data_IF_382486156424
#
_entry.id   IF_382486156424
#
_cell.length_a   1.000
_cell.length_b   1.000
_cell.length_c   1.000
_cell.angle_alpha   90.00
_cell.angle_beta   90.00
_cell.angle_gamma   90.00
#
_symmetry.space_group_name_H-M   'P 1'
#
loop_
_entity.id
_entity.type
_entity.pdbx_description
1 polymer ?
#
# COMPACT_ATOMS: atom_id res chain seq x y z
N UNK A 1 2.92 -12.23 10.79
CA UNK A 1 1.99 -12.12 9.40
C UNK A 1 2.03 -13.86 8.77
N UNK A 2 0.86 -14.02 8.13
CA UNK A 2 0.84 -15.47 7.60
C UNK A 2 0.70 -15.11 5.97
N UNK A 3 1.38 -16.02 4.73
CA UNK A 3 0.47 -15.62 3.57
C UNK A 3 0.08 -17.18 3.18
N UNK A 4 -0.32 -17.00 2.25
CA UNK A 4 -1.05 -17.91 1.30
C UNK A 4 -0.99 -18.04 0.20
N UNK A 5 -0.45 -18.71 -0.98
CA UNK A 5 -0.07 -18.14 -2.26
C UNK A 5 -0.13 -19.56 -2.70
N UNK A 6 -0.62 -20.15 -4.26
CA UNK A 6 -0.89 -21.31 -4.88
C UNK A 6 0.28 -21.38 -6.57
N UNK A 7 0.73 -22.16 -6.85
CA UNK A 7 1.79 -22.94 -8.25
C UNK A 7 1.52 -24.16 -8.52
N UNK A 8 1.43 -24.62 -9.50
CA UNK A 8 1.21 -26.23 -9.38
C UNK A 8 2.20 -26.70 -9.70
N UNK A 9 2.16 -28.25 -8.93
CA UNK A 9 3.55 -29.20 -9.31
C UNK A 9 3.33 -30.59 -8.88
N UNK A 10 3.78 -31.90 -8.94
CA UNK A 10 2.95 -33.17 -8.64
C UNK A 10 3.70 -34.11 -7.61
N UNK A 11 2.52 -34.57 -6.78
CA UNK A 11 3.07 -35.92 -5.92
C UNK A 11 4.15 -36.61 -5.71
N UNK A 12 4.38 -37.39 -4.03
CA UNK A 12 4.73 -38.60 -3.80
C UNK A 12 4.54 -38.34 -1.78
N UNK A 13 4.00 -39.52 -1.10
CA UNK A 13 3.20 -40.00 -0.22
C UNK A 13 4.37 -40.75 1.18
N UNK A 14 4.17 -40.08 2.32
CA UNK A 14 4.16 -41.23 3.48
C UNK A 14 4.36 -40.67 5.14
N UNK A 15 3.08 -40.89 5.99
CA UNK A 15 3.13 -41.41 7.20
C UNK A 15 4.13 -41.00 8.34
N UNK A 16 3.12 -40.77 9.66
CA UNK A 16 2.03 -41.07 10.42
C UNK A 16 2.86 -40.84 12.00
N UNK A 17 1.66 -40.48 13.06
CA UNK A 17 2.12 -40.19 14.26
C UNK A 17 1.72 -39.01 15.11
N UNK A 18 0.41 -39.72 15.93
CA UNK A 18 -0.01 -38.26 17.05
C UNK A 18 0.21 -38.49 17.94
N UNK A 19 -0.16 -37.25 19.64
CA UNK A 19 -1.81 -37.01 19.42
C UNK A 19 -1.56 -35.98 20.51
N UNK A 20 -2.29 -34.85 20.90
CA UNK A 20 -3.29 -34.37 22.12
C UNK A 20 -3.48 -32.96 22.12
N UNK A 21 -4.27 -32.82 21.90
CA UNK A 21 -4.97 -30.80 22.30
C UNK A 21 -6.29 -30.92 22.79
N UNK A 22 -5.92 -30.25 23.58
CA UNK A 22 -7.54 -29.74 24.40
C UNK A 22 -8.15 -28.40 23.70
N UNK A 23 -9.66 -28.75 24.03
CA UNK A 23 -10.85 -27.74 23.31
C UNK A 23 -10.64 -26.65 22.83
N UNK A 24 -10.07 -26.07 21.59
CA UNK A 24 -9.98 -24.64 21.70
C UNK A 24 -11.68 -24.48 20.59
N UNK A 25 -12.32 -23.76 20.92
CA UNK A 25 -13.41 -23.29 19.51
C UNK A 25 -13.00 -23.25 18.43
N UNK A 26 -12.90 -23.81 17.12
CA UNK A 26 -12.43 -23.55 15.94
C UNK A 26 -13.42 -22.29 15.35
N UNK A 27 -12.90 -21.29 14.36
CA UNK A 27 -13.51 -20.37 13.54
C UNK A 27 -13.56 -20.14 12.46
N UNK A 28 -14.46 -20.84 11.52
CA UNK A 28 -14.36 -21.14 10.40
C UNK A 28 -14.79 -20.14 9.47
N UNK A 29 -13.83 -19.82 8.64
CA UNK A 29 -13.90 -18.44 7.70
C UNK A 29 -14.00 -19.25 6.16
N UNK A 30 -15.24 -18.52 5.64
CA UNK A 30 -15.86 -18.56 4.00
C UNK A 30 -14.91 -17.79 3.34
N UNK A 31 -14.41 -18.40 2.29
CA UNK A 31 -13.34 -17.61 1.06
C UNK A 31 -14.18 -18.07 -0.05
N UNK A 32 -15.22 -17.30 -0.25
CA UNK A 32 -16.30 -17.71 -1.85
C UNK A 32 -15.72 -16.96 -2.75
N UNK A 33 -15.20 -17.39 -4.22
CA UNK A 33 -15.12 -16.53 -5.51
C UNK A 33 -16.82 -17.07 -6.15
N UNK A 34 -17.83 -15.22 -6.14
CA UNK A 34 -18.54 -15.29 -7.37
C UNK A 34 -19.53 -14.00 -6.63
N UNK A 35 -20.48 -13.72 -7.27
CA UNK A 35 -21.61 -12.51 -7.42
C UNK A 35 -22.90 -12.78 -6.95
N UNK A 36 -22.90 -13.50 -6.15
CA UNK A 36 -24.51 -14.05 -5.34
C UNK A 36 -24.87 -12.15 -4.86
N UNK A 37 -25.99 -12.52 -5.77
CA UNK A 37 -27.14 -11.24 -5.32
C UNK A 37 -27.63 -11.76 -4.73
N UNK A 38 -28.32 -11.18 -3.27
CA UNK A 38 -29.08 -11.03 -1.92
C UNK A 38 -30.06 -9.54 -1.79
N UNK A 39 -31.03 -9.70 -1.60
CA UNK A 39 -32.02 -9.04 -1.24
C UNK A 39 -31.87 -8.40 0.46
N UNK A 40 -32.12 -7.27 1.04
CA UNK A 40 -32.21 -7.19 2.51
C UNK A 40 -33.23 -6.74 3.02
N UNK A 41 -34.41 -7.03 3.57
CA UNK A 41 -35.52 -6.58 4.49
C UNK A 41 -34.22 -6.44 5.74
N UNK A 42 -34.77 -5.43 6.41
CA UNK A 42 -33.84 -4.75 7.81
C UNK A 42 -35.06 -4.76 9.15
N UNK A 43 -34.34 -4.82 10.25
CA UNK A 43 -34.28 -3.50 11.31
C UNK A 43 -33.22 -3.84 12.45
N UNK A 44 -32.60 -2.78 12.93
CA UNK A 44 -32.04 -3.16 14.35
C UNK A 44 -30.67 -2.11 14.33
N UNK A 45 -30.45 -0.86 15.20
CA UNK A 45 -29.74 -0.12 15.23
C UNK A 45 -28.84 -0.31 16.54
N UNK A 46 -27.34 -0.37 15.33
CA UNK A 46 -26.19 -0.08 15.95
C UNK A 46 -25.37 0.29 14.83
N UNK A 47 -24.89 1.47 14.46
CA UNK A 47 -24.19 1.85 13.23
C UNK A 47 -22.56 1.23 13.38
N UNK A 48 -22.83 0.22 13.36
CA UNK A 48 -21.98 -0.67 12.38
C UNK A 48 -21.60 -0.31 10.62
N UNK A 49 -20.87 0.07 10.19
CA UNK A 49 -20.72 0.50 8.58
C UNK A 49 -20.98 -0.74 8.35
N UNK A 50 -22.26 -1.35 7.73
CA UNK A 50 -22.76 -2.22 6.65
C UNK A 50 -22.33 -2.04 5.64
N UNK A 51 -20.78 -1.58 5.06
CA UNK A 51 -20.18 -1.72 3.25
C UNK A 51 -21.07 -2.36 2.76
N UNK A 52 -22.29 -2.79 1.76
CA UNK A 52 -22.85 -3.58 0.96
C UNK A 52 -21.13 -3.90 -0.03
N UNK A 53 -20.96 -4.84 0.12
CA UNK A 53 -19.19 -5.21 -0.22
C UNK A 53 -19.78 -5.69 -1.68
N UNK A 54 -18.94 -4.55 -2.70
CA UNK A 54 -18.79 -4.76 -3.78
C UNK A 54 -17.42 -5.16 -4.11
N UNK A 55 -16.75 -6.23 -4.69
CA UNK A 55 -15.71 -6.58 -4.88
C UNK A 55 -14.31 -4.57 -5.44
N UNK A 56 -13.95 -4.44 -4.41
CA UNK A 56 -12.54 -3.65 -5.14
C UNK A 56 -11.46 -4.11 -5.92
N UNK A 57 -11.15 -3.13 -6.75
CA UNK A 57 -9.51 -3.24 -7.38
C UNK A 57 -8.53 -2.57 -6.46
N UNK A 58 -7.45 -3.36 -6.48
CA UNK A 58 -6.22 -3.23 -5.31
C UNK A 58 -5.63 -2.49 -6.51
N UNK A 59 -4.53 -1.01 -5.93
CA UNK A 59 -3.71 -0.66 -6.95
C UNK A 59 -2.50 -0.85 -6.49
N UNK A 60 -2.33 -1.37 -5.25
CA UNK A 60 -0.91 -2.01 -4.98
C UNK A 60 -0.66 -1.58 -4.03
N UNK A 61 0.62 -1.67 -2.95
CA UNK A 61 1.53 -1.31 -2.23
C UNK A 61 2.60 -0.15 -2.68
N UNK A 62 2.98 1.00 -1.83
CA UNK A 62 3.61 1.95 -2.50
C UNK A 62 4.60 3.04 -1.33
N UNK A 63 5.14 3.35 -1.86
CA UNK A 63 6.09 4.57 -1.06
C UNK A 63 6.00 5.89 -1.81
N UNK A 64 6.49 6.85 -1.01
CA UNK A 64 6.91 8.10 -0.99
C UNK A 64 8.53 8.31 -0.90
N UNK A 65 8.70 9.31 -1.66
CA UNK A 65 9.97 10.21 -1.72
C UNK A 65 9.88 11.76 -1.26
N UNK A 66 10.46 12.35 -0.94
CA UNK A 66 10.11 13.67 -0.10
C UNK A 66 11.75 14.68 0.65
N UNK A 67 12.96 14.93 -0.34
CA UNK A 67 14.22 15.10 0.59
C UNK A 67 14.86 14.03 0.84
N UNK A 68 14.08 12.50 0.82
CA UNK A 68 15.10 11.34 1.84
C UNK A 68 15.90 10.55 0.83
N UNK A 69 15.77 10.87 -0.42
CA UNK A 69 16.88 9.60 -1.06
C UNK A 69 18.16 10.52 -1.38
N UNK A 70 18.39 11.34 -1.09
CA UNK A 70 19.49 12.33 -1.55
C UNK A 70 20.84 11.57 -1.10
N UNK A 71 21.16 10.92 -0.29
CA UNK A 71 22.47 9.78 0.13
C UNK A 71 22.58 8.70 -0.91
N UNK A 72 21.34 8.58 -1.11
CA UNK A 72 21.43 6.66 -1.70
C UNK A 72 22.39 6.84 -3.03
N UNK A 73 21.98 7.75 -4.04
CA UNK A 73 23.02 8.25 -5.51
C UNK A 73 24.27 8.00 -5.05
N UNK A 74 24.54 9.11 -3.93
CA UNK A 74 26.24 8.72 -3.63
C UNK A 74 27.08 7.24 -2.77
N UNK A 75 26.30 6.51 -2.90
CA UNK A 75 26.60 4.72 -2.25
C UNK A 75 27.75 4.46 -4.16
N UNK A 76 28.82 3.70 -3.46
CA UNK A 76 29.30 2.88 -4.72
C UNK A 76 28.42 2.05 -5.28
N UNK A 77 28.80 1.83 -6.67
CA UNK A 77 27.48 1.52 -7.70
C UNK A 77 26.73 0.32 -7.80
N UNK A 78 28.07 -1.27 -7.14
CA UNK A 78 27.38 -2.32 -6.53
C UNK A 78 26.75 -2.08 -5.30
N UNK A 79 26.47 -1.55 -4.22
CA UNK A 79 25.98 -1.39 -3.32
C UNK A 79 24.68 -0.45 -3.44
N UNK A 80 24.79 0.35 -4.62
CA UNK A 80 23.42 1.23 -4.64
C UNK A 80 22.75 0.52 -5.19
N UNK A 81 23.37 -0.11 -6.19
CA UNK A 81 21.73 -1.09 -6.96
C UNK A 81 21.43 -2.43 -6.17
N UNK A 82 22.26 -2.73 -5.12
CA UNK A 82 21.88 -3.82 -3.91
C UNK A 82 20.81 -3.37 -3.48
N UNK A 83 20.42 -1.74 -2.83
CA UNK A 83 20.01 -0.95 -2.29
C UNK A 83 18.61 -0.78 -3.07
N UNK A 84 18.78 -0.33 -4.32
CA UNK A 84 17.89 -0.45 -5.19
C UNK A 84 17.10 -1.74 -5.24
N UNK A 85 17.56 -3.17 -5.67
CA UNK A 85 16.67 -3.87 -6.01
C UNK A 85 15.98 -4.48 -5.05
N UNK A 86 16.52 -4.54 -3.24
CA UNK A 86 15.31 -4.33 -2.21
C UNK A 86 14.21 -3.43 -2.34
N UNK A 87 14.18 -2.59 -3.16
CA UNK A 87 12.99 -1.89 -2.95
C UNK A 87 11.82 -1.82 -4.49
N UNK A 88 12.76 -2.13 -5.15
CA UNK A 88 12.25 -2.31 -6.63
C UNK A 88 12.31 -3.44 -7.69
N UNK A 89 13.22 -4.20 -7.21
CA UNK A 89 13.20 -5.83 -8.16
C UNK A 89 11.78 -6.30 -7.78
N UNK A 90 11.59 -6.76 -8.59
CA UNK A 90 10.43 -7.56 -8.74
C UNK A 90 10.54 -9.50 -7.84
N UNK A 91 9.67 -10.43 -7.16
CA UNK A 91 10.26 -11.17 -6.44
C UNK A 91 11.52 -11.19 -5.70
N UNK A 92 12.26 -10.06 -4.99
CA UNK A 92 13.26 -10.56 -4.25
C UNK A 92 12.81 -9.37 -2.65
N UNK A 93 13.26 -7.93 -2.49
CA UNK A 93 12.55 -7.49 -1.43
C UNK A 93 11.27 -7.03 -0.99
N UNK A 94 11.18 -6.36 -1.04
CA UNK A 94 9.76 -5.19 -1.15
C UNK A 94 8.93 -4.88 -2.08
N UNK A 95 9.62 -5.14 -3.25
CA UNK A 95 8.84 -5.46 -4.64
C UNK A 95 7.71 -4.81 -5.16
N UNK A 96 8.01 -2.85 -4.87
CA UNK A 96 7.21 -2.28 -4.65
C UNK A 96 6.54 -1.52 -6.27
N UNK A 97 5.23 -1.12 -5.66
CA UNK A 97 4.51 -1.29 -7.30
C UNK A 97 3.75 0.20 -7.24
N UNK A 98 3.72 1.18 -6.61
CA UNK A 98 4.23 2.63 -7.30
C UNK A 98 5.47 3.28 -6.20
N UNK A 99 5.64 4.05 -6.78
CA UNK A 99 6.81 4.76 -6.77
C UNK A 99 6.22 6.46 -6.68
N UNK A 100 5.93 7.23 -5.76
CA UNK A 100 5.89 8.50 -5.48
C UNK A 100 6.57 9.07 -5.24
N UNK A 101 6.88 10.53 -5.93
CA UNK A 101 8.02 11.52 -6.07
C UNK A 101 7.39 12.44 -5.88
N UNK A 102 8.67 13.63 -5.40
CA UNK A 102 8.03 14.63 -5.27
C UNK A 102 8.41 15.18 -6.14
N UNK A 103 7.64 16.73 -6.85
CA UNK A 103 7.77 17.55 -7.88
C UNK A 103 8.22 18.59 -7.18
N UNK A 104 9.76 18.68 -7.24
CA UNK A 104 10.70 19.75 -6.48
C UNK A 104 10.38 21.28 -6.89
N UNK A 105 9.90 22.00 -5.47
CA UNK A 105 9.61 22.95 -5.57
C UNK A 105 10.33 24.54 -5.18
N UNK A 106 11.57 24.36 -4.62
CA UNK A 106 13.05 24.71 -4.60
C UNK A 106 12.41 25.25 -3.11
N UNK A 107 11.50 24.52 -2.31
CA UNK A 107 10.93 24.83 -0.62
C UNK A 107 11.84 23.78 0.00
N UNK A 108 12.10 24.01 1.66
CA UNK A 108 11.86 22.92 2.25
C UNK A 108 10.78 22.33 2.50
N UNK A 109 10.58 21.29 2.20
CA UNK A 109 9.88 20.42 2.11
C UNK A 109 10.39 18.79 3.08
N UNK A 110 10.44 18.82 4.06
CA UNK A 110 10.90 18.12 5.61
C UNK A 110 12.20 17.75 5.87
N UNK A 111 13.15 16.93 5.17
CA UNK A 111 14.40 16.93 5.41
C UNK A 111 15.62 17.65 4.02
N UNK A 112 15.05 18.37 3.70
CA UNK A 112 15.94 19.48 2.81
C UNK A 112 14.97 20.11 1.51
N UNK A 113 15.62 20.51 0.64
CA UNK A 113 14.91 21.09 -0.58
C UNK A 113 15.21 20.22 -1.97
N UNK A 114 13.98 19.83 -2.76
CA UNK A 114 14.17 19.62 -3.58
C UNK A 114 14.27 20.94 -4.77
N UNK A 115 15.16 20.34 -5.76
CA UNK A 115 15.23 21.32 -6.96
C UNK A 115 14.39 21.30 -8.20
N UNK A 116 13.56 22.17 -8.40
CA UNK A 116 12.63 22.57 -9.23
C UNK A 116 12.97 22.54 -10.56
N UNK A 117 12.19 21.87 -11.90
CA UNK A 117 12.05 22.17 -13.11
C UNK A 117 12.30 23.16 -13.52
N UNK A 118 11.77 24.22 -12.81
CA UNK A 118 11.76 25.68 -13.51
C UNK A 118 11.70 26.59 -12.13
N UNK A 119 13.28 26.96 -11.98
CA UNK A 119 13.42 27.95 -11.21
C UNK A 119 12.97 29.34 -11.11
N UNK A 120 12.91 29.75 -12.80
CA UNK A 120 11.84 30.95 -13.00
C UNK A 120 10.91 30.66 -13.88
N UNK A 121 10.23 31.65 -14.47
CA UNK A 121 9.34 31.70 -15.72
C UNK A 121 9.30 31.40 -16.94
N UNK A 122 11.02 31.68 -17.21
CA UNK A 122 11.40 30.98 -18.26
C UNK A 122 12.47 30.18 -18.13
N UNK A 123 12.92 29.24 -17.27
CA UNK A 123 13.67 28.45 -16.84
C UNK A 123 13.36 27.00 -16.68
N UNK A 124 13.85 26.16 -17.58
CA UNK A 124 13.00 24.41 -17.71
C UNK A 124 14.46 23.29 -17.60
N UNK A 125 14.71 22.83 -16.93
CA UNK A 125 15.80 21.92 -16.68
C UNK A 125 15.20 20.63 -16.25
N UNK A 126 15.26 19.63 -16.52
CA UNK A 126 14.78 18.19 -16.51
C UNK A 126 15.49 17.85 -15.95
N UNK A 127 16.83 17.88 -15.73
CA UNK A 127 18.20 16.93 -15.16
C UNK A 127 18.56 17.67 -13.65
N UNK A 128 17.70 18.20 -13.19
CA UNK A 128 18.21 18.72 -11.60
C UNK A 128 17.63 17.92 -10.14
N UNK A 129 18.43 17.49 -9.23
CA UNK A 129 17.28 16.43 -8.27
C UNK A 129 17.96 15.36 -8.82
N UNK A 130 16.82 14.48 -8.10
CA UNK A 130 17.38 13.38 -7.64
C UNK A 130 16.33 12.40 -8.17
N UNK A 131 15.13 13.02 -8.35
CA UNK A 131 14.16 11.80 -8.59
C UNK A 131 13.70 11.33 -10.00
N UNK A 132 14.40 12.09 -11.40
CA UNK A 132 14.54 11.81 -12.02
C UNK A 132 15.41 10.23 -12.71
N UNK A 133 16.32 10.18 -11.34
CA UNK A 133 17.36 8.91 -11.83
C UNK A 133 16.56 7.72 -11.03
N UNK A 134 15.79 8.06 -9.77
CA UNK A 134 14.98 6.94 -9.22
C UNK A 134 14.01 6.42 -9.83
N UNK A 135 13.17 7.50 -10.48
CA UNK A 135 12.12 6.99 -11.59
C UNK A 135 12.64 5.89 -12.50
N UNK A 136 14.28 6.09 -12.97
CA UNK A 136 14.42 5.70 -14.41
C UNK A 136 15.04 4.18 -13.65
N UNK A 137 15.87 3.76 -12.41
CA UNK A 137 16.09 2.75 -11.82
C UNK A 137 14.98 2.41 -11.21
N UNK A 138 13.92 2.53 -10.85
CA UNK A 138 12.81 1.81 -10.36
C UNK A 138 12.21 1.22 -11.46
N UNK A 139 11.86 2.07 -12.45
CA UNK A 139 11.29 1.39 -13.82
C UNK A 139 12.20 0.53 -14.44
N UNK A 140 13.63 0.45 -14.57
CA UNK A 140 14.87 -0.50 -14.94
C UNK A 140 14.33 -1.70 -14.20
N UNK A 141 13.95 -1.63 -13.05
CA UNK A 141 14.01 -2.95 -12.33
C UNK A 141 12.33 -3.77 -12.35
N UNK A 142 11.51 -2.82 -12.38
CA UNK A 142 9.84 -3.27 -12.37
C UNK A 142 9.56 -2.13 -13.40
N UNK A 143 9.44 -2.65 -14.61
CA UNK A 143 8.68 -1.33 -15.79
C UNK A 143 7.45 -1.29 -15.75
N UNK A 144 6.39 -2.55 -14.71
CA UNK A 144 5.22 -2.18 -14.64
C UNK A 144 4.83 -1.20 -13.31
N UNK A 145 6.04 -0.72 -12.59
CA UNK A 145 6.10 0.23 -11.66
C UNK A 145 5.08 1.28 -12.15
N UNK A 146 4.27 1.85 -11.23
CA UNK A 146 3.45 2.85 -11.28
C UNK A 146 3.79 4.68 -10.78
N UNK A 147 4.02 5.32 -11.42
CA UNK A 147 4.84 6.72 -11.20
C UNK A 147 3.71 7.91 -10.59
N UNK A 148 3.67 8.47 -9.42
CA UNK A 148 2.91 9.64 -9.04
C UNK A 148 4.11 10.38 -8.63
N UNK A 149 3.31 11.94 -8.98
CA UNK A 149 4.02 13.54 -8.88
C UNK A 149 3.14 13.91 -8.19
N UNK A 150 3.88 14.66 -7.14
CA UNK A 150 3.07 15.15 -5.70
C UNK A 150 4.00 16.73 -5.52
N UNK A 151 3.36 17.86 -5.92
CA UNK A 151 4.20 19.43 -4.97
C UNK A 151 3.96 19.39 -3.84
N UNK A 152 5.11 20.01 -3.92
CA UNK A 152 5.24 20.25 -1.71
C UNK A 152 5.61 21.74 -1.54
N UNK A 153 5.71 22.15 -2.32
CA UNK A 153 6.27 23.70 -2.57
C UNK A 153 6.33 24.13 -4.11
N UNK A 154 6.22 25.38 -4.55
CA UNK A 154 6.01 26.28 -5.68
C UNK A 154 7.04 27.08 -5.58
N UNK A 155 7.89 27.29 -6.76
CA UNK A 155 9.15 28.20 -7.16
C UNK A 155 8.27 29.93 -6.93
N UNK A 156 8.97 30.49 -6.34
CA UNK A 156 7.97 32.01 -5.85
C UNK A 156 7.55 32.54 -7.28
N UNK A 157 7.93 32.61 -8.24
CA UNK A 157 7.35 33.35 -9.59
C UNK A 157 5.95 32.76 -10.11
N UNK A 158 5.47 31.75 -9.16
CA UNK A 158 3.87 30.64 -9.76
C UNK A 158 3.24 31.93 -8.82
N UNK A 159 3.37 32.06 -7.97
CA UNK A 159 2.82 32.70 -7.05
C UNK A 159 2.67 33.97 -7.19
N UNK A 160 3.10 34.65 -7.82
CA UNK A 160 3.53 35.91 -8.60
C UNK A 160 3.55 36.91 -7.63
N UNK A 161 4.02 37.18 -6.58
CA UNK A 161 4.16 37.25 -4.90
C UNK A 161 3.24 37.48 -4.47
N UNK A 162 1.86 36.67 -4.10
CA UNK A 162 0.83 36.43 -3.38
C UNK A 162 1.16 35.00 -2.42
N UNK A 163 2.29 34.26 -3.07
CA UNK A 163 2.47 32.92 -2.41
C UNK A 163 1.16 32.09 -2.04
N UNK A 164 0.28 32.62 -3.21
CA UNK A 164 -0.47 31.54 -3.23
C UNK A 164 -0.85 30.60 -4.81
N UNK A 165 -0.15 29.51 -4.81
CA UNK A 165 -0.02 28.83 -6.21
C UNK A 165 -1.03 28.76 -6.63
N UNK A 166 -2.44 29.30 -6.18
CA UNK A 166 -3.52 29.33 -7.08
C UNK A 166 -3.67 30.64 -7.84
N UNK A 167 -2.97 31.85 -7.49
CA UNK A 167 -3.22 32.95 -7.89
C UNK A 167 -3.77 33.46 -9.35
N UNK A 168 -2.56 32.68 -10.52
CA UNK A 168 -3.44 31.94 -11.36
C UNK A 168 -3.20 30.58 -11.83
N UNK A 169 -4.27 29.87 -11.66
CA UNK A 169 -4.78 28.12 -11.71
C UNK A 169 -3.87 28.02 -13.15
N UNK A 170 -3.73 28.59 -14.82
CA UNK A 170 -3.39 28.09 -15.20
C UNK A 170 -2.00 27.96 -15.58
N UNK A 171 -1.13 29.05 -14.96
CA UNK A 171 0.36 28.89 -14.96
C UNK A 171 0.78 27.95 -14.06
N UNK A 172 -0.01 27.63 -12.80
CA UNK A 172 0.29 26.75 -12.12
C UNK A 172 0.03 24.94 -12.94
N UNK A 173 -0.79 25.40 -13.31
CA UNK A 173 -1.26 23.68 -14.23
C UNK A 173 -0.25 23.57 -15.23
N UNK A 174 -0.11 24.57 -15.86
CA UNK A 174 0.82 24.59 -17.44
C UNK A 174 2.39 24.07 -16.73
N UNK A 175 2.55 24.29 -15.36
CA UNK A 175 4.07 24.17 -14.46
C UNK A 175 4.39 22.76 -14.62
N UNK A 176 3.04 21.70 -13.87
CA UNK A 176 2.65 20.28 -13.66
C UNK A 176 2.72 19.52 -15.39
N UNK A 177 2.20 20.15 -16.18
CA UNK A 177 2.12 19.69 -17.45
C UNK A 177 3.69 19.60 -18.01
N UNK A 178 4.08 20.55 -17.58
CA UNK A 178 5.64 20.67 -18.42
C UNK A 178 6.11 19.98 -17.23
N UNK A 179 6.61 19.70 -16.06
CA UNK A 179 6.97 18.59 -15.40
C UNK A 179 6.88 16.79 -15.96
N UNK A 180 5.16 16.73 -16.80
CA UNK A 180 5.07 15.51 -17.22
C UNK A 180 5.27 15.28 -18.48
N UNK A 181 5.33 16.49 -19.16
CA UNK A 181 6.10 15.78 -20.39
C UNK A 181 7.06 15.84 -20.54
N UNK A 182 8.12 16.72 -19.81
CA UNK A 182 9.75 16.60 -19.48
C UNK A 182 9.75 14.97 -18.67
N UNK A 183 9.67 14.46 -18.04
CA UNK A 183 9.05 13.35 -17.61
C UNK A 183 10.03 12.19 -19.65
N UNK A 184 8.51 12.69 -19.74
CA UNK A 184 8.51 11.43 -20.81
C UNK A 184 9.30 11.96 -22.06
N UNK A 185 9.57 13.17 -22.40
CA UNK A 185 10.54 13.91 -23.73
C UNK A 185 12.08 13.33 -23.40
N UNK A 186 12.62 13.54 -22.32
CA UNK A 186 13.64 13.58 -21.74
C UNK A 186 14.73 12.55 -20.29
N UNK A 187 13.30 11.08 -20.33
CA UNK A 187 13.94 10.51 -19.73
C UNK A 187 12.58 8.89 -19.67
N UNK A 188 11.70 9.26 -20.78
CA UNK A 188 10.87 7.96 -21.05
C UNK A 188 10.19 7.62 -20.36
N UNK A 189 9.61 8.52 -19.27
CA UNK A 189 8.78 7.68 -17.98
C UNK A 189 7.43 8.77 -18.16
N UNK A 190 6.37 7.54 -17.99
CA UNK A 190 5.18 7.74 -17.80
C UNK A 190 4.67 7.82 -16.60
N UNK A 191 3.99 9.24 -16.50
CA UNK A 191 3.99 9.58 -15.36
C UNK A 191 2.16 9.15 -14.98
N UNK A 192 1.91 8.33 -14.16
CA UNK A 192 0.46 7.70 -13.98
C UNK A 192 -0.64 8.71 -13.18
N UNK A 193 -0.08 9.06 -12.44
CA UNK A 193 -0.97 10.00 -11.34
C UNK A 193 0.01 10.94 -10.90
N UNK A 194 -0.61 12.50 -10.87
CA UNK A 194 -0.46 13.89 -10.07
C UNK A 194 -1.20 13.92 -9.06
N UNK A 195 -0.82 14.67 -7.93
CA UNK A 195 -1.55 15.17 -7.07
C UNK A 195 -1.78 16.83 -6.83
N UNK A 196 -2.28 17.28 -5.97
CA UNK A 196 -2.56 19.00 -6.18
C UNK A 196 -1.83 19.30 -5.20
N UNK A 197 -1.65 19.58 -3.71
CA UNK A 197 -0.87 20.41 -3.17
C UNK A 197 -0.45 19.28 -1.25
N UNK A 198 0.26 19.32 -1.15
CA UNK A 198 0.54 18.35 -0.01
C UNK A 198 0.06 19.07 0.70
N UNK A 199 -0.95 18.31 1.69
CA UNK A 199 -1.27 18.68 3.25
C UNK A 199 -1.69 20.25 3.31
N UNK A 200 -1.80 20.85 2.18
CA UNK A 200 -2.04 22.19 2.11
C UNK A 200 -3.57 22.33 1.44
N UNK A 201 -4.27 23.30 1.47
CA UNK A 201 -5.48 23.97 0.52
C UNK A 201 -5.37 23.79 -0.97
N UNK A 202 -6.56 23.57 -0.96
CA UNK A 202 -6.95 22.63 -3.02
C UNK A 202 -8.05 23.88 -3.42
N UNK A 203 -7.69 24.08 -4.94
CA UNK A 203 -8.59 24.70 -5.47
C UNK A 203 -9.41 24.29 -6.53
N UNK A 204 -10.74 24.23 -6.12
CA UNK A 204 -11.49 23.40 -7.22
C UNK A 204 -11.61 23.91 -8.65
N UNK A 205 -10.97 25.29 -9.07
CA UNK A 205 -10.45 25.80 -9.85
C UNK A 205 -9.54 25.05 -10.82
N UNK A 206 -8.35 25.13 -10.17
CA UNK A 206 -7.71 24.17 -10.34
C UNK A 206 -7.45 22.60 -10.66
N UNK A 207 -7.97 22.38 -10.09
CA UNK A 207 -8.30 20.88 -10.18
C UNK A 207 -9.16 20.61 -11.42
N UNK A 208 -9.83 21.38 -12.05
CA UNK A 208 -10.61 21.47 -13.03
C UNK A 208 -9.60 21.94 -14.53
N UNK A 209 -8.90 22.91 -14.25
CA UNK A 209 -7.92 23.62 -14.82
C UNK A 209 -6.96 22.50 -15.01
N UNK A 210 -6.29 21.71 -13.94
CA UNK A 210 -5.65 20.91 -14.47
C UNK A 210 -6.02 19.51 -15.18
N UNK A 211 -6.85 19.29 -14.64
CA UNK A 211 -7.66 18.13 -15.79
C UNK A 211 -8.05 18.61 -17.16
N UNK A 212 -8.66 19.48 -17.83
CA UNK A 212 -9.01 19.93 -18.82
C UNK A 212 -7.34 20.38 -19.54
N UNK A 213 -6.48 20.44 -19.02
CA UNK A 213 -5.16 21.16 -19.65
C UNK A 213 -4.42 19.75 -19.49
N UNK A 214 -4.29 18.95 -19.21
CA UNK A 214 -3.96 16.99 -19.13
C UNK A 214 -4.18 16.92 -20.60
N UNK A 215 -5.93 17.08 -20.36
CA UNK A 215 -6.75 16.77 -21.59
C UNK A 215 -6.36 17.44 -22.86
N UNK A 216 -6.24 18.14 -23.44
CA UNK A 216 -5.72 19.27 -24.21
C UNK A 216 -4.17 19.10 -24.44
N UNK A 217 -3.23 18.59 -23.52
CA UNK A 217 -1.99 18.33 -24.00
C UNK A 217 -1.87 16.88 -24.28
N UNK A 218 -2.54 16.11 -24.18
CA UNK A 218 -2.67 14.79 -25.10
C UNK A 218 -2.09 13.75 -23.71
N UNK A 219 -2.61 14.03 -22.29
CA UNK A 219 -2.24 13.44 -21.23
C UNK A 219 -3.57 12.85 -20.63
N UNK A 220 -4.50 12.21 -21.09
CA UNK A 220 -6.34 11.87 -20.88
C UNK A 220 -5.68 10.44 -19.75
N UNK A 221 -4.42 9.95 -20.30
CA UNK A 221 -4.17 8.56 -19.11
C UNK A 221 -3.78 9.05 -17.90
N UNK A 222 -3.40 10.29 -17.16
CA UNK A 222 -2.75 10.66 -16.08
C UNK A 222 -3.88 10.95 -15.32
N UNK A 223 -3.80 10.51 -13.91
CA UNK A 223 -5.07 10.19 -13.38
C UNK A 223 -4.62 11.49 -12.13
N UNK A 224 -5.74 12.46 -11.88
CA UNK A 224 -5.49 12.93 -10.60
C UNK A 224 -6.35 12.37 -9.44
N UNK A 225 -4.85 12.35 -8.27
CA UNK A 225 -5.42 12.00 -6.73
C UNK A 225 -5.76 12.77 -6.25
N UNK A 226 -6.87 13.41 -5.87
CA UNK A 226 -7.19 14.75 -4.43
C UNK A 226 -7.31 14.16 -3.31
N UNK A 227 -7.36 15.03 -2.38
CA UNK A 227 -6.44 15.92 -2.48
C UNK A 227 -4.47 15.71 -1.65
N UNK A 228 -4.82 14.38 -1.04
CA UNK A 228 -3.00 13.99 0.08
C UNK A 228 -3.15 14.96 0.99
N UNK A 229 -4.06 15.24 1.83
CA UNK A 229 -4.48 15.88 2.91
C UNK A 229 -6.21 14.94 3.48
N UNK A 230 -6.98 15.46 4.48
CA UNK A 230 -7.97 15.03 5.22
C UNK A 230 -9.06 14.67 3.46
N UNK A 231 -10.36 14.21 4.72
CA UNK A 231 -11.57 14.43 3.40
C UNK A 231 -12.26 15.36 3.40
N UNK A 232 -11.44 16.72 3.31
CA UNK A 232 -12.33 18.06 3.27
C UNK A 232 -13.07 18.00 1.81
N UNK A 233 -12.28 17.07 0.48
CA UNK A 233 -12.74 17.51 -0.81
C UNK A 233 -14.32 16.76 -1.24
N UNK A 234 -14.00 15.77 -0.17
CA UNK A 234 -15.59 14.79 -0.34
C UNK A 234 -16.82 15.90 -0.66
N UNK A 235 -17.00 16.41 0.71
CA UNK A 235 -18.29 17.44 0.56
C UNK A 235 -18.82 18.40 -0.87
N UNK A 236 -17.35 18.87 -1.60
CA UNK A 236 -17.36 19.04 -3.03
C UNK A 236 -17.95 18.60 -4.01
N UNK A 237 -17.04 17.18 -4.16
CA UNK A 237 -17.22 16.67 -5.09
C UNK A 237 -18.83 15.70 -4.82
N UNK A 238 -19.07 15.87 -3.99
CA UNK A 238 -20.92 15.58 -3.98
C UNK A 238 -21.63 16.10 -4.56
N UNK A 239 -21.17 18.05 -4.26
CA UNK A 239 -22.30 19.11 -4.83
C UNK A 239 -21.60 19.24 -6.15
N UNK A 240 -20.68 18.54 -6.70
CA UNK A 240 -20.04 19.40 -8.04
C UNK A 240 -19.67 17.92 -8.64
N UNK A 241 -20.35 17.70 -9.61
CA UNK A 241 -20.41 16.50 -10.75
C UNK A 241 -18.92 16.77 -11.76
N UNK A 242 -18.66 17.77 -12.22
CA UNK A 242 -17.41 18.16 -12.73
C UNK A 242 -16.11 18.22 -12.19
N UNK A 243 -15.99 18.51 -10.72
CA UNK A 243 -15.07 18.22 -9.81
C UNK A 243 -14.91 17.18 -9.76
N UNK A 244 -15.78 16.24 -9.21
CA UNK A 244 -15.70 14.71 -9.27
C UNK A 244 -15.29 13.94 -10.51
N UNK A 245 -15.18 14.47 -11.47
CA UNK A 245 -15.33 13.85 -12.85
C UNK A 245 -13.88 14.03 -12.99
N UNK A 246 -13.64 14.99 -12.57
CA UNK A 246 -11.91 15.70 -12.83
C UNK A 246 -10.70 14.60 -11.94
N UNK A 247 -11.20 14.26 -10.63
CA UNK A 247 -10.75 13.19 -9.52
C UNK A 247 -11.09 11.95 -10.13
N UNK A 248 -10.34 10.71 -10.13
CA UNK A 248 -9.91 9.21 -9.77
C UNK A 248 -10.04 8.81 -8.67
N UNK A 249 -9.08 9.21 -8.07
CA UNK A 249 -8.79 8.93 -6.46
C UNK A 249 -8.71 9.71 -5.30
N UNK A 250 -9.11 9.71 -4.29
CA UNK A 250 -9.46 10.47 -2.89
C UNK A 250 -8.25 9.86 -2.04
N UNK A 251 -6.97 10.45 -2.31
CA UNK A 251 -5.75 10.70 -1.80
C UNK A 251 -6.08 11.35 0.30
N UNK A 252 -5.73 10.35 0.81
CA UNK A 252 -5.97 10.91 2.15
C UNK A 252 -4.72 10.22 2.89
N UNK A 253 -4.07 11.27 4.25
CA UNK A 253 -3.22 11.14 4.57
C UNK A 253 -3.44 10.79 6.46
N UNK A 254 -2.84 9.89 6.96
CA UNK A 254 -2.77 8.83 7.67
C UNK A 254 -4.29 8.75 8.82
N UNK A 255 -4.86 8.34 7.57
CA UNK A 255 -6.45 7.47 7.82
C UNK A 255 -6.99 6.98 9.16
N UNK A 256 -5.94 6.47 10.02
CA UNK A 256 -6.06 5.64 11.34
C UNK A 256 -6.62 4.17 10.64
N UNK A 257 -6.79 4.20 9.50
CA UNK A 257 -7.55 2.71 9.21
C UNK A 257 -9.14 2.86 8.30
N UNK A 258 -9.40 4.39 8.85
CA UNK A 258 -11.01 4.30 8.92
C UNK A 258 -11.08 5.57 7.86
N UNK A 259 -12.46 5.26 6.90
CA UNK A 259 -13.31 6.00 5.82
C UNK A 259 -14.35 6.63 6.79
N UNK A 260 -15.08 7.38 5.42
CA UNK A 260 -16.61 8.61 5.90
C UNK A 260 -17.72 7.71 5.07
N UNK A 261 -18.40 7.66 5.69
CA UNK A 261 -19.97 7.24 4.64
C UNK A 261 -19.73 8.47 2.92
N UNK A 262 -19.41 9.34 3.52
CA UNK A 262 -19.22 10.41 2.51
C UNK A 262 -18.52 10.14 1.53
N UNK A 263 -17.23 9.93 2.07
CA UNK A 263 -16.08 9.66 0.88
C UNK A 263 -16.49 8.36 0.05
N UNK A 264 -17.21 6.76 0.88
CA UNK A 264 -17.92 6.16 0.29
C UNK A 264 -18.84 6.23 -0.92
N UNK A 265 -19.90 7.35 -0.67
CA UNK A 265 -20.51 7.61 -1.25
C UNK A 265 -20.12 8.16 -2.47
N UNK A 266 -18.86 8.95 -3.04
CA UNK A 266 -18.18 9.46 -3.85
C UNK A 266 -18.50 8.43 -5.16
N UNK A 267 -18.44 7.59 -4.51
CA UNK A 267 -18.39 5.57 -5.38
C UNK A 267 -16.65 6.39 -6.29
N UNK A 268 -15.95 6.88 -5.44
CA UNK A 268 -14.64 6.67 -5.90
C UNK A 268 -13.35 5.76 -5.28
N UNK A 269 -12.45 5.64 -5.84
CA UNK A 269 -11.31 4.65 -4.84
C UNK A 269 -10.38 5.71 -3.75
N UNK A 270 -10.39 4.86 -2.55
CA UNK A 270 -10.08 5.65 -1.81
C UNK A 270 -7.85 5.31 -1.67
N UNK A 271 -7.28 5.83 -1.12
CA UNK A 271 -5.79 5.84 -0.75
C UNK A 271 -5.57 6.35 -0.06
N UNK A 272 -4.68 5.55 0.93
CA UNK A 272 -4.19 6.47 2.05
C UNK A 272 -2.93 6.27 1.34
N UNK A 273 -3.04 7.84 1.07
CA UNK A 273 -1.99 8.30 0.11
C UNK A 273 -0.78 8.84 0.39
N UNK A 274 -0.27 9.03 1.77
CA UNK A 274 0.45 8.71 2.52
C UNK A 274 0.52 8.17 4.29
N UNK A 275 1.17 7.41 4.68
CA UNK A 275 1.26 6.16 5.78
C UNK A 275 2.14 6.33 6.18
N UNK A 276 2.45 5.28 7.43
CA UNK A 276 3.67 4.39 8.29
C UNK A 276 4.15 5.39 8.99
N UNK A 277 5.31 6.29 8.61
CA UNK A 277 6.34 7.46 9.07
C UNK A 277 6.58 7.17 10.92
N UNK A 278 7.00 5.58 10.87
CA UNK A 278 7.02 5.10 12.10
C UNK A 278 8.61 4.68 11.94
N UNK A 279 9.33 4.82 12.97
CA UNK A 279 11.00 4.13 13.34
C UNK A 279 10.53 2.58 13.26
N UNK A 280 11.56 2.18 11.95
CA UNK A 280 11.35 1.07 11.37
C UNK A 280 12.60 0.16 12.43
N UNK A 281 11.56 -0.21 13.36
CA UNK A 281 12.39 -0.94 14.02
C UNK A 281 10.67 -2.29 13.96
N UNK A 282 10.99 -3.13 14.78
CA UNK A 282 9.77 -4.54 14.95
C UNK A 282 8.54 -3.83 15.34
N UNK A 283 8.28 -3.03 15.56
CA UNK A 283 6.99 -1.93 16.21
C UNK A 283 6.34 -1.27 14.95
N UNK A 284 7.39 -0.48 14.48
CA UNK A 284 7.29 -0.26 12.91
C UNK A 284 6.86 -1.10 12.58
N UNK A 285 7.69 -2.46 11.93
CA UNK A 285 7.32 -3.44 10.88
C UNK A 285 5.89 -3.81 11.53
N UNK A 286 5.95 -3.62 12.93
CA UNK A 286 4.09 -4.54 13.33
C UNK A 286 3.11 -3.38 12.74
N UNK A 287 3.08 -2.11 13.00
CA UNK A 287 2.48 -0.90 12.37
C UNK A 287 2.24 -1.09 11.65
N UNK A 288 3.41 -1.01 10.07
CA UNK A 288 3.00 -1.67 8.97
C UNK A 288 2.35 -2.80 8.52
N UNK A 289 2.10 -3.79 9.04
CA UNK A 289 1.84 -5.08 9.16
C UNK A 289 0.12 -4.81 9.23
N UNK A 290 -0.11 -4.09 10.19
CA UNK A 290 -1.30 -4.12 10.42
C UNK A 290 -2.28 -3.17 9.37
N UNK A 291 -1.46 -1.71 9.03
CA UNK A 291 -2.17 -0.87 8.61
C UNK A 291 -2.48 -0.86 7.10
N UNK A 292 -1.63 -2.06 6.78
CA UNK A 292 -1.64 -2.89 4.87
C UNK A 292 -2.92 -3.78 4.96
N UNK A 293 -3.33 -4.16 5.91
CA UNK A 293 -4.33 -5.06 5.95
C UNK A 293 -5.65 -4.22 6.08
N UNK A 294 -5.92 -3.71 7.69
CA UNK A 294 -6.49 -2.43 7.84
C UNK A 294 -7.02 -1.65 7.67
N UNK A 295 -6.08 -0.98 6.67
CA UNK A 295 -6.46 0.29 5.50
C UNK A 295 -8.13 -0.04 4.77
N UNK A 296 -7.73 -1.56 3.96
CA UNK A 296 -9.00 -1.93 3.09
C UNK A 296 -10.12 -2.70 4.27
N UNK A 297 -9.67 -3.57 5.44
CA UNK A 297 -10.72 -4.26 5.99
C UNK A 297 -11.51 -3.06 6.91
N UNK A 298 -10.88 -1.74 7.25
CA UNK A 298 -11.95 -0.88 7.74
C UNK A 298 -12.38 0.28 6.58
N UNK A 299 -11.43 0.85 5.91
CA UNK A 299 -11.81 2.48 5.41
C UNK A 299 -11.96 2.14 4.11
N UNK A 300 -11.50 1.17 3.54
CA UNK A 300 -11.93 0.55 1.95
C UNK A 300 -11.05 0.82 0.88
N UNK A 301 -9.96 1.22 1.76
CA UNK A 301 -8.46 1.71 1.20
C UNK A 301 -7.63 0.95 0.36
N UNK A 302 -7.84 1.31 -1.17
CA UNK A 302 -7.43 0.04 -1.93
C UNK A 302 -5.98 0.57 -2.80
N UNK A 303 -4.96 1.44 -1.76
CA UNK A 303 -3.84 1.73 -2.14
C UNK A 303 -3.52 2.29 -0.91
N UNK A 304 -1.97 2.32 -0.55
CA UNK A 304 -1.29 2.44 0.90
C UNK A 304 -0.04 3.01 0.55
N UNK A 305 0.52 4.32 0.85
CA UNK A 305 1.69 4.68 0.35
C UNK A 305 2.58 5.09 1.72
N UNK A 306 3.88 4.26 2.03
CA UNK A 306 4.47 4.74 3.64
C UNK A 306 5.34 5.94 2.69
N UNK A 307 5.27 6.96 3.77
CA UNK A 307 6.59 7.74 4.11
C UNK A 307 7.28 7.57 4.86
N UNK A 308 8.45 7.38 4.75
CA UNK A 308 9.57 7.52 3.49
C UNK A 308 9.54 6.19 3.05
N UNK A 309 10.34 6.20 1.47
CA UNK A 309 10.71 4.83 0.82
C UNK A 309 11.97 4.58 2.16
N UNK A 310 13.35 4.98 2.06
CA UNK A 310 14.31 4.92 2.59
C UNK A 310 14.73 5.90 3.22
N UNK A 311 15.52 5.87 4.65
CA UNK A 311 16.57 6.95 5.12
C UNK A 311 17.64 6.93 4.51
N UNK A 312 17.96 7.91 3.67
CA UNK A 312 18.92 8.07 2.62
C UNK A 312 18.81 9.26 3.02
N UNK A 313 19.07 10.27 4.09
CA UNK A 313 19.44 11.25 4.80
C UNK A 313 19.88 11.75 6.10
N UNK A 314 20.72 12.31 6.53
CA UNK A 314 21.62 12.91 7.74
C UNK A 314 20.40 12.43 8.89
N UNK A 315 21.06 11.68 9.88
CA UNK A 315 20.64 11.52 11.19
C UNK A 315 20.24 12.35 11.79
N UNK A 316 20.51 13.67 12.00
CA UNK A 316 20.26 15.09 12.62
C UNK A 316 19.13 15.69 12.06
N UNK A 317 18.67 15.56 10.72
CA UNK A 317 17.33 15.78 10.16
C UNK A 317 15.95 15.17 11.09
N UNK A 318 14.83 15.58 10.96
CA UNK A 318 13.41 15.05 11.40
C UNK A 318 13.50 13.77 11.03
N UNK A 319 12.76 13.09 11.88
CA UNK A 319 11.87 11.98 11.00
C UNK A 319 13.30 10.44 11.02
N UNK A 320 14.40 10.60 11.39
CA UNK A 320 15.60 9.52 11.00
C UNK A 320 14.65 7.85 11.24
N UNK A 321 15.33 7.91 10.19
CA UNK A 321 14.91 6.03 10.25
C UNK A 321 13.15 5.73 10.07
N UNK A 322 12.02 6.93 10.30
CA UNK A 322 10.31 6.39 9.53
C UNK A 322 10.18 6.12 7.99
N UNK A 323 10.93 4.70 8.07
CA UNK A 323 11.16 4.42 6.45
C UNK A 323 11.47 3.31 5.97
N UNK A 324 11.08 2.42 4.88
CA UNK A 324 11.35 1.24 4.90
C UNK A 324 12.20 0.19 5.00
N UNK A 325 13.65 1.27 4.92
CA UNK A 325 15.40 0.60 4.60
C UNK A 325 15.96 2.00 5.23
N UNK A 326 16.98 1.45 5.81
CA UNK A 326 18.48 2.55 6.16
C UNK A 326 19.49 2.57 5.12
N UNK A 327 19.50 3.49 4.73
CA UNK A 327 21.13 3.77 3.73
C UNK A 327 21.35 5.53 3.77
N UNK A 328 21.99 5.52 4.67
CA UNK A 328 22.68 7.17 4.91
C UNK A 328 24.15 7.34 5.06
N UNK A 329 24.78 6.39 4.95
CA UNK A 329 26.45 6.49 5.61
C UNK A 329 26.98 6.05 4.06
N UNK A 330 26.80 6.36 2.81
CA UNK A 330 27.32 6.34 1.54
C UNK A 330 29.12 6.04 1.91
N UNK A 331 29.32 7.03 2.43
CA UNK A 331 30.92 7.11 2.98
C UNK A 331 31.38 5.64 3.49
N UNK A 332 30.57 4.37 4.52
CA UNK A 332 31.43 3.55 4.89
C UNK A 332 30.49 2.47 3.73
N UNK A 333 29.54 2.68 3.05
CA UNK A 333 28.57 1.82 1.94
C UNK A 333 27.98 1.07 3.29
N UNK A 334 27.33 1.44 4.72
CA UNK A 334 27.07 0.51 5.03
C UNK A 334 25.12 1.09 5.07
N UNK A 335 24.45 -0.15 5.04
CA UNK A 335 22.44 -0.11 4.81
C UNK A 335 22.32 -0.75 5.75
N UNK A 336 20.94 -0.98 5.56
CA UNK A 336 20.52 -2.04 6.98
C UNK A 336 18.94 -1.98 5.63
N UNK A 337 18.69 -3.23 5.84
CA UNK A 337 17.15 -4.06 5.51
C UNK A 337 16.43 -4.17 6.53
N UNK A 338 15.84 -2.73 6.87
CA UNK A 338 14.92 -3.17 8.11
C UNK A 338 13.61 -3.71 8.13
N UNK A 339 12.76 -4.23 8.60
CA UNK A 339 11.62 -5.29 8.75
C UNK A 339 10.36 -4.58 7.88
N UNK A 340 10.16 -3.57 7.79
CA UNK A 340 9.36 -3.31 7.28
C UNK A 340 9.61 -3.42 5.42
N UNK A 341 10.65 -3.41 4.95
CA UNK A 341 10.61 -4.06 3.38
C UNK A 341 10.12 -5.51 3.62
N UNK A 342 10.42 -6.24 4.40
CA UNK A 342 10.21 -7.97 4.56
C UNK A 342 8.43 -7.41 4.52
N UNK A 343 7.56 -7.06 5.11
CA UNK A 343 6.05 -6.72 5.71
C UNK A 343 5.73 -6.52 4.73
N UNK A 344 6.36 -5.40 3.67
CA UNK A 344 5.99 -5.11 2.20
C UNK A 344 5.69 -6.05 1.55
N UNK A 345 6.88 -6.97 1.29
CA UNK A 345 7.03 -8.59 0.43
C UNK A 345 5.75 -9.46 0.57
N UNK A 346 5.04 -9.30 2.03
CA UNK A 346 4.03 -10.44 2.40
C UNK A 346 2.94 -9.91 1.22
N UNK A 347 2.96 -8.46 0.59
CA UNK A 347 1.81 -7.87 -0.33
C UNK A 347 2.14 -8.23 -1.48
N UNK A 348 3.59 -7.06 -1.84
CA UNK A 348 3.68 -7.19 -3.02
C UNK A 348 4.27 -7.89 -3.84
N UNK A 349 5.07 -9.19 -3.43
CA UNK A 349 5.35 -10.43 -3.90
C UNK A 349 3.97 -11.02 -4.58
N UNK A 350 3.15 -11.12 -4.04
CA UNK A 350 1.99 -11.87 -4.34
C UNK A 350 0.81 -11.58 -4.77
N UNK A 351 0.42 -10.45 -4.86
CA UNK A 351 -0.25 -9.35 -5.40
C UNK A 351 0.14 -8.40 -6.42
N UNK A 352 -0.70 -7.79 -7.78
CA UNK A 352 -0.28 -6.79 -8.30
C UNK A 352 -1.64 -6.05 -9.06
N UNK A 353 -0.76 -4.54 -9.00
CA UNK A 353 -2.36 -3.19 -9.07
C UNK A 353 -3.06 -4.06 -10.20
N UNK A 354 -4.28 -3.85 -10.43
CA UNK A 354 -5.47 -4.72 -10.88
C UNK A 354 -5.89 -5.71 -10.50
N UNK A 355 -5.51 -6.60 -9.29
CA UNK A 355 -6.08 -7.24 -8.56
C UNK A 355 -7.31 -6.52 -7.65
N UNK A 356 -8.43 -7.68 -7.56
CA UNK A 356 -9.43 -7.52 -6.67
C UNK A 356 -9.74 -8.15 -5.02
N UNK A 357 -9.75 -6.96 -3.91
CA UNK A 357 -10.07 -8.11 -2.93
C UNK A 357 -11.21 -8.28 -3.34
N UNK A 358 -11.55 -9.71 -2.31
CA UNK A 358 -12.69 -10.07 -1.99
C UNK A 358 -14.19 -9.44 -1.18
N UNK A 359 -15.16 -10.03 -1.32
CA UNK A 359 -16.17 -9.20 -0.34
C UNK A 359 -15.69 -9.44 1.29
N UNK A 360 -15.91 -8.74 1.73
CA UNK A 360 -16.02 -8.56 3.47
C UNK A 360 -17.33 -9.52 3.62
N UNK A 361 -16.51 -10.18 5.28
CA UNK A 361 -16.67 -11.17 5.59
C UNK A 361 -17.09 -12.66 4.75
N UNK A 362 -16.13 -12.83 3.34
CA UNK A 362 -16.01 -13.64 2.56
C UNK A 362 -14.81 -13.57 1.57
N UNK A 363 -13.68 -13.43 2.61
CA UNK A 363 -12.25 -13.22 2.71
C UNK A 363 -11.62 -11.73 2.90
N UNK A 364 -12.14 -10.78 3.38
CA UNK A 364 -11.81 -9.85 3.96
C UNK A 364 -12.56 -9.44 5.39
N UNK A 365 -11.94 -9.38 5.95
CA UNK A 365 -12.00 -9.25 7.94
C UNK A 365 -10.86 -9.20 8.82
N UNK A 366 -12.03 -9.19 10.15
CA UNK A 366 -11.33 -9.46 11.14
C UNK A 366 -11.29 -10.69 11.80
N UNK A 367 -10.39 -11.08 12.91
CA UNK A 367 -9.80 -11.77 13.60
C UNK A 367 -10.71 -12.03 14.51
N UNK A 368 -11.59 -13.34 15.12
CA UNK A 368 -12.14 -13.51 16.26
C UNK A 368 -11.39 -12.70 17.44
N UNK A 369 -10.34 -13.41 17.58
CA UNK A 369 -9.33 -12.86 18.34
C UNK A 369 -8.16 -12.27 18.76
N UNK A 370 -8.75 -10.76 17.67
CA UNK A 370 -7.72 -10.32 17.46
C UNK A 370 -6.98 -10.36 16.23
N UNK A 371 -6.42 -9.50 15.25
CA UNK A 371 -5.65 -9.18 13.93
C UNK A 371 -6.67 -9.24 12.58
N UNK A 372 -6.57 -9.77 11.88
CA UNK A 372 -7.10 -9.19 10.36
C UNK A 372 -6.82 -9.76 9.06
N UNK A 373 -7.52 -10.39 8.10
CA UNK A 373 -7.30 -11.17 6.95
C UNK A 373 -7.69 -10.31 6.18
N UNK A 374 -7.19 -10.58 5.09
CA UNK A 374 -7.57 -9.99 3.48
C UNK A 374 -6.76 -10.90 2.42
N UNK A 375 -8.04 -11.54 1.26
CA UNK A 375 -7.92 -12.19 0.19
C UNK A 375 -8.25 -11.47 -1.10
N UNK A 376 -7.30 -11.85 -1.83
CA UNK A 376 -7.48 -11.33 -3.07
C UNK A 376 -7.17 -11.91 -4.53
N UNK A 377 -7.80 -11.84 -5.40
CA UNK A 377 -8.00 -12.67 -6.48
C UNK A 377 -7.49 -11.84 -8.02
N UNK A 378 -6.28 -12.44 -8.98
CA UNK A 378 -5.66 -12.25 -9.67
C UNK A 378 -7.30 -11.96 -10.75
N UNK A 379 -6.62 -10.53 -11.74
CA UNK A 379 -7.45 -10.36 -12.99
C UNK A 379 -8.15 -11.71 -13.67
N UNK A 380 -7.48 -12.35 -14.08
CA UNK A 380 -7.66 -13.88 -14.94
C UNK A 380 -8.35 -14.42 -13.81
N UNK A 381 -8.64 -14.52 -12.47
CA UNK A 381 -9.71 -15.59 -11.57
C UNK A 381 -8.87 -16.30 -11.27
N UNK A 382 -7.56 -16.65 -11.35
CA UNK A 382 -6.30 -17.70 -11.56
C UNK A 382 -5.93 -17.82 -10.47
N UNK A 383 -5.47 -17.03 -9.79
CA UNK A 383 -4.60 -17.04 -8.48
C UNK A 383 -5.55 -16.43 -7.26
N UNK A 384 -5.14 -16.93 -6.60
CA UNK A 384 -5.74 -16.83 -5.25
C UNK A 384 -4.51 -16.60 -4.11
N UNK A 385 -4.52 -14.95 -3.11
CA UNK A 385 -3.81 -14.83 -2.33
C UNK A 385 -4.27 -14.27 -1.28
N UNK A 386 -3.78 -15.12 0.16
CA UNK A 386 -4.61 -14.67 1.71
C UNK A 386 -3.76 -14.13 2.55
N UNK A 387 -3.95 -13.09 3.11
CA UNK A 387 -2.68 -12.07 3.70
C UNK A 387 -3.32 -12.01 4.94
N UNK A 388 -2.67 -12.56 5.99
CA UNK A 388 -3.40 -12.54 7.76
C UNK A 388 -2.05 -11.66 8.36
N UNK A 389 -2.69 -11.04 9.43
CA UNK A 389 -1.92 -10.09 10.76
C UNK A 389 -2.67 -10.31 11.72
N UNK A 390 -1.53 -10.56 12.93
CA UNK A 390 -2.46 -10.53 14.36
C UNK A 390 -1.13 -9.80 15.21
N UNK A 391 -1.12 -8.29 14.97
CA UNK A 391 -0.11 -7.37 15.55
C UNK A 391 -0.94 -7.46 16.29
N UNK A 392 -0.17 -7.51 17.69
CA UNK A 392 -0.67 -6.54 19.06
C UNK A 392 -0.60 -4.99 19.02
N UNK A 393 -1.34 -4.86 19.89
CA UNK A 393 -1.50 -3.28 20.57
C UNK A 393 0.07 -2.65 20.29
N UNK A 394 0.82 -2.98 21.68
CA UNK A 394 1.76 -2.83 22.16
C UNK A 394 2.96 -2.86 21.11
N UNK A 395 2.99 -3.66 20.02
CA UNK A 395 3.85 -4.23 18.81
C UNK A 395 3.68 -3.69 17.42
N UNK A 396 2.43 -2.65 17.73
CA UNK A 396 2.34 -2.39 16.22
C UNK A 396 1.67 -0.79 16.63
N UNK A 397 2.33 -0.01 16.95
CA UNK A 397 2.04 1.28 17.36
C UNK A 397 2.70 2.16 16.43
N UNK A 398 1.95 3.28 15.74
CA UNK A 398 2.21 4.14 14.96
C UNK A 398 2.48 5.16 15.43
N UNK A 399 3.40 5.80 14.69
CA UNK A 399 3.29 7.55 15.00
C UNK A 399 1.74 8.40 15.85
N UNK A 400 0.35 8.08 14.49
CA UNK A 400 -0.88 8.67 14.90
C UNK A 400 -1.26 7.83 16.09
N UNK A 401 -2.30 8.08 17.28
CA UNK A 401 -2.67 7.90 17.91
C UNK A 401 -4.08 5.88 17.46
N UNK A 402 -3.98 5.33 18.12
CA UNK A 402 -4.77 4.03 18.07
C UNK A 402 -5.30 3.28 19.69
N UNK A 403 -6.47 3.20 19.24
CA UNK A 403 -7.36 3.14 20.34
C UNK A 403 -6.29 1.29 20.85
N UNK A 404 -6.51 1.23 22.25
CA UNK A 404 -5.76 0.00 22.65
C UNK A 404 -6.71 -1.40 22.05
N UNK A 405 -6.36 -2.72 21.66
CA UNK A 405 -6.98 -3.57 21.63
C UNK A 405 -6.04 -4.95 21.77
N UNK A 406 -7.14 -5.93 22.10
CA UNK A 406 -6.50 -7.29 22.39
C UNK A 406 -6.25 -8.23 21.18
N UNK A 407 -5.10 -9.23 21.39
CA UNK A 407 -4.86 -10.02 20.74
C UNK A 407 -4.97 -11.37 21.35
N UNK A 408 -5.15 -12.58 21.20
CA UNK A 408 -4.82 -13.90 21.76
C UNK A 408 -4.80 -15.04 20.65
N UNK A 409 -3.97 -16.06 21.69
CA UNK A 409 -4.10 -17.57 20.97
C UNK A 409 -5.21 -17.80 19.87
N UNK A 410 -5.27 -18.13 18.76
CA UNK A 410 -6.97 -18.26 18.34
C UNK A 410 -6.54 -19.92 17.25
N UNK A 411 -7.21 -20.64 16.67
CA UNK A 411 -7.01 -21.63 15.75
C UNK A 411 -7.91 -21.08 14.32
N UNK A 412 -7.57 -20.73 13.12
CA UNK A 412 -7.96 -20.12 12.48
C UNK A 412 -8.49 -21.59 11.25
N UNK A 413 -9.08 -21.78 10.78
CA UNK A 413 -10.15 -22.42 9.59
C UNK A 413 -10.60 -21.36 8.34
N UNK A 414 -9.74 -22.04 7.43
CA UNK A 414 -9.92 -21.39 6.15
C UNK A 414 -10.95 -22.53 5.53
N UNK A 415 -12.08 -22.12 4.61
CA UNK A 415 -12.73 -22.85 3.54
C UNK A 415 -12.91 -21.74 2.23
N UNK A 416 -12.46 -22.86 1.59
CA UNK A 416 -12.42 -21.74 -0.19
C UNK A 416 -13.63 -22.79 -0.47
N UNK A 417 -14.59 -21.79 -1.05
CA UNK A 417 -15.93 -22.11 -1.68
C UNK A 417 -16.03 -21.36 -3.08
N UNK A 418 -17.56 -22.03 -3.99
CA UNK A 418 -17.07 -20.87 -5.15
C UNK A 418 -15.69 -21.73 -6.34
N UNK A 419 -15.33 -20.38 -6.76
CA UNK A 419 -14.09 -21.17 -7.94
C UNK A 419 -12.92 -21.63 -7.28
N UNK A 420 -12.63 -21.20 -6.01
CA UNK A 420 -11.43 -21.90 -5.19
C UNK A 420 -11.55 -22.83 -4.66
N UNK A 421 -12.80 -23.70 -4.77
CA UNK A 421 -12.70 -25.07 -4.14
C UNK A 421 -12.04 -25.77 -4.71
N UNK A 422 -11.90 -25.96 -5.80
CA UNK A 422 -10.67 -26.35 -6.51
C UNK A 422 -8.97 -26.35 -6.40
N UNK A 423 -8.57 -25.63 -5.15
CA UNK A 423 -7.41 -24.98 -5.16
C UNK A 423 -7.07 -26.41 -4.17
N UNK A 424 -5.99 -26.96 -4.67
CA UNK A 424 -5.51 -28.55 -3.92
C UNK A 424 -4.51 -27.77 -3.26
N UNK A 425 -3.89 -27.08 -2.85
CA UNK A 425 -2.73 -26.66 -2.91
C UNK A 425 -2.46 -25.11 -2.46
N UNK A 426 -1.47 -24.71 -1.27
CA UNK A 426 -1.16 -23.62 -1.31
C UNK A 426 0.52 -23.03 -0.71
N UNK A 427 1.27 -22.63 -1.14
CA UNK A 427 2.44 -22.15 -0.65
C UNK A 427 2.57 -21.00 0.71
N UNK A 428 2.86 -21.34 1.43
CA UNK A 428 3.28 -20.09 2.84
C UNK A 428 3.72 -19.97 3.18
N UNK A 429 3.87 -18.11 3.26
CA UNK A 429 5.38 -17.70 3.59
C UNK A 429 4.93 -16.93 5.16
N UNK A 430 5.74 -16.97 6.10
CA UNK A 430 5.59 -16.75 7.11
C UNK A 430 6.49 -15.41 7.87
N UNK A 431 6.37 -14.48 8.54
CA UNK A 431 7.13 -13.54 9.56
C UNK A 431 7.00 -13.66 10.94
N UNK A 432 7.37 -13.79 11.51
CA UNK A 432 7.42 -13.55 13.56
C UNK A 432 8.32 -11.88 13.35
N UNK A 433 7.82 -11.16 13.95
CA UNK A 433 8.60 -10.40 14.71
C UNK A 433 8.73 -10.32 16.18
N UNK A 434 10.13 -10.42 16.70
CA UNK A 434 10.92 -10.63 17.82
C UNK A 434 11.04 -9.16 18.62
N UNK A 435 10.12 -9.19 20.08
CA UNK A 435 9.83 -8.77 20.95
C UNK A 435 11.46 -8.96 22.31
N UNK A 436 11.46 -7.82 22.69
CA UNK A 436 12.31 -8.24 24.14
C UNK A 436 13.25 -9.23 24.45
N UNK A 437 13.82 -9.36 23.44
CA UNK A 437 15.20 -10.22 22.92
C UNK A 437 14.43 -11.68 22.07
N UNK A 438 13.14 -11.81 22.02
CA UNK A 438 12.70 -12.57 20.78
C UNK A 438 13.04 -13.20 19.13
N UNK A 439 12.72 -14.11 19.10
CA UNK A 439 13.99 -14.34 17.34
C UNK A 439 12.90 -13.30 16.32
N UNK A 440 13.45 -12.92 15.49
CA UNK A 440 12.68 -12.43 14.27
C UNK A 440 12.70 -12.93 13.06
N UNK A 441 12.12 -13.83 12.66
CA UNK A 441 11.85 -14.42 11.41
C UNK A 441 11.13 -13.50 10.51
N UNK A 442 11.94 -13.17 9.69
CA UNK A 442 11.20 -12.65 8.44
C UNK A 442 11.27 -13.33 6.70
N UNK A 443 9.85 -13.29 6.54
CA UNK A 443 9.50 -13.98 4.88
C UNK A 443 10.47 -15.35 4.67
N UNK A 444 10.07 -15.97 5.91
CA UNK A 444 10.35 -17.68 5.57
C UNK A 444 9.07 -18.53 4.68
N UNK A 445 9.81 -19.02 3.59
CA UNK A 445 9.21 -19.91 2.98
C UNK A 445 8.72 -21.55 3.76
N UNK A 446 7.48 -21.69 4.33
CA UNK A 446 7.42 -22.81 5.18
C UNK A 446 6.96 -23.84 4.41
N UNK A 447 6.64 -23.86 2.70
CA UNK A 447 6.38 -25.27 1.82
C UNK A 447 5.13 -24.86 1.67
N UNK A 448 4.49 -25.85 0.85
CA UNK A 448 3.34 -26.11 0.44
C UNK A 448 2.06 -26.63 1.56
N UNK A 449 1.10 -26.42 1.71
CA UNK A 449 0.03 -27.19 2.61
C UNK A 449 -0.70 -27.64 1.55
N UNK A 450 -1.80 -28.83 1.56
CA UNK A 450 -3.07 -29.39 1.07
C UNK A 450 -4.01 -28.74 1.55
N UNK A 451 -5.17 -28.49 1.00
CA UNK A 451 -5.88 -27.79 0.54
C UNK A 451 -7.15 -28.82 0.66
N UNK A 452 -7.76 -29.32 2.08
CA UNK A 452 -8.47 -30.79 2.12
C UNK A 452 -9.46 -30.62 0.95
N UNK A 453 -9.34 -31.72 -0.05
CA UNK A 453 -10.76 -31.96 -0.57
C UNK A 453 -11.16 -33.42 -0.32
N UNK A 454 -12.64 -33.14 0.50
CA UNK A 454 -13.27 -33.88 2.04
C UNK A 454 -14.25 -34.56 0.56
N UNK A 455 -13.98 -35.52 -0.27
CA UNK A 455 -15.01 -36.19 -1.71
C UNK A 455 -15.36 -37.58 -1.11
N UNK A 456 -14.97 -37.98 0.32
CA UNK A 456 -14.99 -39.57 -0.01
C UNK A 456 -15.61 -39.95 2.04
N UNK A 457 -16.53 -39.47 2.60
CA UNK A 457 -17.35 -39.49 3.96
C UNK A 457 -18.62 -40.08 3.80
N UNK A 458 -18.65 -40.81 3.21
CA UNK A 458 -20.09 -41.39 3.59
C UNK A 458 -20.08 -41.53 5.23
N UNK A 459 -22.06 -41.43 5.40
CA UNK A 459 -21.95 -41.66 6.58
C UNK A 459 -21.36 -42.43 7.49
N UNK A 460 -20.48 -41.88 8.81
CA UNK A 460 -19.96 -43.25 9.41
C UNK A 460 -18.34 -42.42 9.97
N UNK A 461 -18.24 -41.78 11.06
CA UNK A 461 -17.01 -41.24 11.68
C UNK A 461 -16.42 -39.90 11.38
N UNK A 462 -16.60 -39.07 11.89
CA UNK A 462 -16.03 -38.03 11.68
C UNK A 462 -14.33 -38.09 12.18
N UNK A 463 -13.29 -37.98 11.53
CA UNK A 463 -12.25 -37.22 12.14
C UNK A 463 -11.61 -36.08 11.60
N UNK A 464 -11.77 -35.13 12.96
CA UNK A 464 -11.20 -33.44 12.74
C UNK A 464 -9.90 -33.44 12.39
N UNK A 465 -9.30 -33.34 11.02
CA UNK A 465 -8.11 -32.58 11.45
C UNK A 465 -8.12 -31.38 11.34
N UNK A 466 -8.30 -30.90 12.47
CA UNK A 466 -7.96 -29.34 12.61
C UNK A 466 -6.43 -28.51 11.97
N UNK A 467 -6.77 -27.91 11.02
CA UNK A 467 -5.51 -26.72 10.35
C UNK A 467 -5.38 -25.61 11.74
N UNK A 468 -4.27 -25.73 12.83
CA UNK A 468 -3.71 -25.24 13.49
C UNK A 468 -2.22 -24.33 12.71
N UNK A 469 -2.90 -23.40 12.39
CA UNK A 469 -2.02 -22.26 11.76
C UNK A 469 -1.86 -21.72 13.07
N UNK A 470 -0.73 -21.99 13.87
CA UNK A 470 -0.10 -20.95 14.83
C UNK A 470 0.43 -20.01 14.52
N UNK A 471 -0.50 -18.72 15.04
CA UNK A 471 -0.41 -16.90 14.51
C UNK A 471 -0.50 -17.01 16.50
N UNK A 472 0.67 -17.00 16.87
CA UNK A 472 1.00 -15.91 17.77
C UNK A 472 2.38 -15.91 18.04
N UNK A 473 2.66 -14.55 18.13
CA UNK A 473 3.90 -13.77 18.73
C UNK A 473 3.61 -14.09 19.81
N UNK A 474 4.64 -14.89 20.31
CA UNK A 474 5.13 -14.56 21.87
C UNK A 474 6.72 -14.53 21.71
#
# INVERSE_FOLDING_TARGET
MTLICCKRGVVKRCHNGGKGASVIKNVIMEISGGVKRHHYGGKGRCQRLHYGGKEKVSKGVSIEEKATSLLVRHYPTKLRDEILDYLFKPNFGASLQILKVEIGGDSQSGEGSEASHMHNSWDENYYRGYEWWMMKEAKKRNPDILLYGLPWGWPGWIGNGTHNPYYNVNTTAVYIIKWIQGAKKYHDLDINFVGIWNELSYSIEYIKTLRRLLDQNGLPNVKIVAVDGGFEIVSDMLRDPDLSNAIEYIGVHYPGTQSTVAAYNTGKQLWSSEDFSTFNDNIGAGCWARTLNQNYVNGLFTGTIAWNMITGYYNALPFIRQSLMTANSPWSGNYVINNPIWVTAHTTQFTAPGWRYLKHNSGVGKLKNGGSYVSLVSPDGKNLTIIMETMTSKHSVCFYYQPNFNVTLQNITLQLKGSFAKIDKMAVWYSRLGYDGGQTEMMQYTGQVDVGWNSNVKAGKSKNEEFNMFLIDE
#
